data_IF_296338552918
#
_entry.id   IF_296338552918
#
_cell.length_a   1.000
_cell.length_b   1.000
_cell.length_c   1.000
_cell.angle_alpha   90.00
_cell.angle_beta   90.00
_cell.angle_gamma   90.00
#
_symmetry.space_group_name_H-M   'P 1'
#
loop_
_entity.id
_entity.type
_entity.pdbx_description
1 polymer ?
#
# COMPACT_ATOMS: atom_id res chain seq x y z
N UNK A 1 8.07 36.06 -0.02
CA UNK A 1 8.85 35.14 -0.07
C UNK A 1 9.83 35.25 -0.23
N UNK A 2 11.25 34.48 0.44
CA UNK A 2 12.36 34.88 0.26
C UNK A 2 13.11 33.42 0.04
N UNK A 3 13.35 33.47 -0.58
CA UNK A 3 14.89 31.77 -1.15
C UNK A 3 15.80 31.81 -1.14
N UNK A 4 16.51 30.83 -0.43
CA UNK A 4 17.92 31.08 0.00
C UNK A 4 19.00 30.62 -0.87
N UNK A 5 18.25 30.40 -2.13
CA UNK A 5 19.00 29.94 -3.36
C UNK A 5 18.03 30.50 -4.89
N UNK A 6 18.57 30.19 -5.70
CA UNK A 6 18.68 30.97 -7.52
C UNK A 6 17.26 30.14 -7.12
N UNK A 7 15.86 30.58 -7.88
CA UNK A 7 14.58 30.33 -8.06
C UNK A 7 14.94 30.66 -9.88
N UNK A 8 14.25 29.82 -11.00
CA UNK A 8 14.03 30.05 -11.87
C UNK A 8 12.74 30.43 -12.16
N UNK A 9 11.74 30.34 -11.66
CA UNK A 9 10.31 31.16 -11.72
C UNK A 9 9.71 30.65 -9.99
N UNK A 10 8.69 31.13 -10.09
CA UNK A 10 7.79 31.58 -9.05
C UNK A 10 6.01 31.39 -9.66
N UNK A 11 5.59 30.64 -9.16
CA UNK A 11 3.87 31.17 -9.41
C UNK A 11 3.05 31.07 -8.25
N UNK A 12 1.86 32.14 -8.37
CA UNK A 12 1.19 32.67 -7.47
C UNK A 12 -0.11 32.97 -7.87
N UNK A 13 -1.21 32.04 -7.69
CA UNK A 13 -2.59 31.73 -8.08
C UNK A 13 -3.40 33.07 -7.12
N UNK A 14 -4.02 33.90 -7.50
CA UNK A 14 -4.82 35.07 -6.84
C UNK A 14 -6.24 35.02 -8.01
N UNK A 15 -7.84 34.50 -7.55
CA UNK A 15 -8.63 34.50 -8.32
C UNK A 15 -9.16 36.07 -8.01
N UNK A 16 -10.29 36.53 -9.06
CA UNK A 16 -10.72 37.71 -9.18
C UNK A 16 -11.66 38.09 -8.00
N UNK A 17 -11.29 39.12 -7.56
CA UNK A 17 -12.41 39.82 -6.56
C UNK A 17 -13.56 40.36 -7.48
N UNK A 18 -14.90 39.68 -6.96
CA UNK A 18 -16.34 40.56 -7.65
C UNK A 18 -16.89 41.10 -6.19
N UNK A 19 -17.20 42.63 -6.55
CA UNK A 19 -18.06 43.21 -5.26
C UNK A 19 -19.63 42.84 -5.05
N UNK A 20 -19.58 42.57 -3.98
CA UNK A 20 -21.06 41.94 -3.73
C UNK A 20 -21.94 43.40 -3.60
N UNK A 21 -20.95 44.51 -2.28
CA UNK A 21 -22.15 45.61 -1.84
C UNK A 21 -21.15 46.69 -1.38
N UNK A 22 -21.71 47.89 -0.90
CA UNK A 22 -20.90 49.11 -0.69
C UNK A 22 -20.12 48.43 0.56
N UNK A 23 -19.71 47.20 1.43
CA UNK A 23 -19.15 46.52 1.99
C UNK A 23 -18.32 45.44 2.00
N UNK A 24 -18.69 44.79 0.88
CA UNK A 24 -18.70 43.23 0.96
C UNK A 24 -18.08 43.04 -1.02
N UNK A 25 -17.08 42.25 -0.61
CA UNK A 25 -16.32 41.87 -1.81
C UNK A 25 -16.37 40.33 -2.20
N UNK A 26 -16.46 39.49 -3.20
CA UNK A 26 -16.51 38.32 -3.14
C UNK A 26 -14.91 37.74 -3.61
N UNK A 27 -14.45 36.99 -3.44
CA UNK A 27 -12.81 36.36 -4.65
C UNK A 27 -12.86 34.81 -4.70
N UNK A 28 -12.95 34.15 -6.02
CA UNK A 28 -13.62 33.14 -6.39
C UNK A 28 -12.09 32.98 -7.85
N UNK A 29 -12.03 31.68 -7.49
CA UNK A 29 -11.95 30.34 -8.64
C UNK A 29 -12.05 29.09 -7.48
N UNK A 30 -13.05 29.02 -8.16
CA UNK A 30 -13.80 27.15 -8.59
C UNK A 30 -14.13 27.02 -6.79
N UNK A 31 -14.84 27.72 -5.92
CA UNK A 31 -15.84 27.14 -4.83
C UNK A 31 -14.97 27.29 -2.98
N UNK A 32 -16.61 27.76 -2.44
CA UNK A 32 -16.35 28.58 -0.74
C UNK A 32 -15.79 28.10 0.20
N UNK A 33 -15.56 28.83 0.80
CA UNK A 33 -16.00 28.82 2.53
C UNK A 33 -15.97 29.99 3.27
N UNK A 34 -16.69 29.99 4.15
CA UNK A 34 -17.85 31.41 5.15
C UNK A 34 -16.49 31.88 5.78
N UNK A 35 -16.77 33.44 6.70
CA UNK A 35 -16.40 34.56 6.81
C UNK A 35 -15.81 34.22 8.21
N UNK A 36 -15.64 32.90 9.06
CA UNK A 36 -14.50 32.56 9.73
C UNK A 36 -13.18 31.74 9.52
N UNK A 37 -13.25 31.73 8.08
CA UNK A 37 -12.58 30.50 7.26
C UNK A 37 -10.67 31.55 6.85
N UNK A 38 -9.97 30.52 6.63
CA UNK A 38 -8.66 30.63 6.36
C UNK A 38 -8.24 31.58 4.96
N UNK A 39 -7.46 32.63 5.18
CA UNK A 39 -7.71 33.32 3.29
C UNK A 39 -6.06 32.33 2.94
N UNK A 40 -6.40 31.61 2.45
CA UNK A 40 -5.10 30.52 2.17
C UNK A 40 -4.06 31.21 0.80
N UNK A 41 -3.14 31.39 0.85
CA UNK A 41 -2.29 31.68 -0.35
C UNK A 41 -1.30 30.66 -0.54
N UNK A 42 -1.22 29.90 -1.77
CA UNK A 42 -0.17 28.84 -2.01
C UNK A 42 0.93 29.37 -2.97
N UNK A 43 2.48 29.67 -2.55
CA UNK A 43 3.56 29.66 -3.55
C UNK A 43 3.94 28.53 -3.66
N UNK A 44 4.10 28.43 -5.50
CA UNK A 44 5.18 27.36 -5.81
C UNK A 44 6.34 27.61 -6.64
N UNK A 45 7.87 27.29 -6.24
CA UNK A 45 8.82 27.56 -6.46
C UNK A 45 9.74 26.56 -7.12
N UNK A 46 10.33 26.78 -8.21
CA UNK A 46 11.49 25.59 -8.91
C UNK A 46 12.36 25.70 -8.81
N UNK A 47 13.23 25.04 -8.45
CA UNK A 47 14.69 25.28 -7.99
C UNK A 47 15.49 23.87 -8.21
N UNK A 48 16.70 23.85 -7.83
CA UNK A 48 17.64 22.53 -7.75
C UNK A 48 17.97 22.43 -6.12
N UNK A 49 17.97 21.25 -6.06
CA UNK A 49 18.15 20.95 -4.57
C UNK A 49 17.11 21.35 -3.24
N UNK A 50 17.59 20.82 -2.42
CA UNK A 50 16.65 21.18 -0.76
C UNK A 50 16.52 22.81 -0.59
N UNK A 51 15.46 23.43 -1.32
CA UNK A 51 15.31 24.84 -0.70
C UNK A 51 14.11 25.09 0.52
N UNK A 52 14.95 25.85 1.07
CA UNK A 52 13.93 26.90 2.55
C UNK A 52 13.22 27.94 2.48
N UNK A 53 11.89 28.18 1.95
CA UNK A 53 11.23 29.18 1.48
C UNK A 53 10.74 29.57 2.96
N UNK A 54 10.60 31.16 3.22
CA UNK A 54 10.05 31.77 4.00
C UNK A 54 9.60 32.73 3.82
N UNK A 55 8.03 33.04 4.18
CA UNK A 55 6.48 33.48 3.76
C UNK A 55 6.44 34.73 4.57
N UNK A 56 6.00 36.08 4.31
CA UNK A 56 5.02 36.98 5.41
C UNK A 56 4.65 37.55 5.00
N UNK A 57 3.38 37.99 5.65
CA UNK A 57 1.72 38.00 4.96
C UNK A 57 0.94 39.41 6.08
N UNK A 58 0.60 40.36 5.79
CA UNK A 58 0.36 41.21 6.35
C UNK A 58 -1.44 41.78 6.04
N UNK A 59 -1.93 41.70 6.99
CA UNK A 59 -3.35 41.82 6.75
C UNK A 59 -3.83 43.38 7.83
N UNK A 60 -4.46 44.18 6.81
CA UNK A 60 -4.55 45.55 7.42
C UNK A 60 -5.90 45.65 7.88
N UNK A 61 -6.08 46.45 8.94
CA UNK A 61 -7.72 46.66 9.27
C UNK A 61 -8.30 46.44 10.40
N UNK A 62 -7.65 45.60 11.42
CA UNK A 62 -8.22 45.39 13.00
C UNK A 62 -8.37 45.99 13.81
N UNK A 63 -9.37 46.63 14.07
CA UNK A 63 -10.22 47.82 14.95
C UNK A 63 -10.66 46.64 16.49
N UNK A 64 -9.50 46.37 16.91
CA UNK A 64 -9.36 45.73 18.10
C UNK A 64 -8.33 45.37 19.06
N UNK A 65 -7.97 45.86 19.76
CA UNK A 65 -6.64 45.66 20.85
C UNK A 65 -6.53 44.37 20.82
N UNK A 66 -5.60 43.26 20.11
CA UNK A 66 -5.04 42.43 20.90
C UNK A 66 -3.03 42.65 19.62
N UNK A 67 -2.34 42.48 20.55
CA UNK A 67 -1.05 42.35 19.96
C UNK A 67 -0.55 41.42 18.56
N UNK A 68 -0.39 41.50 17.38
CA UNK A 68 -0.23 40.60 16.43
C UNK A 68 0.98 39.58 17.40
N UNK A 69 0.86 38.65 17.62
CA UNK A 69 2.23 37.94 18.43
C UNK A 69 2.32 37.17 16.78
N UNK A 70 3.87 37.99 16.86
CA UNK A 70 5.03 37.79 15.47
C UNK A 70 4.93 35.81 16.26
N UNK A 71 4.47 35.00 15.42
CA UNK A 71 4.67 33.54 15.99
C UNK A 71 5.93 33.52 15.01
N UNK A 72 7.19 32.79 14.81
CA UNK A 72 7.70 32.87 14.31
C UNK A 72 7.72 31.91 13.10
N UNK A 73 8.52 31.68 11.92
CA UNK A 73 8.49 30.96 11.05
C UNK A 73 7.78 29.44 10.88
N UNK A 74 6.83 29.06 10.85
CA UNK A 74 5.82 27.89 10.35
C UNK A 74 6.69 27.47 8.70
N UNK A 75 7.14 26.62 8.67
CA UNK A 75 7.34 25.95 7.78
C UNK A 75 5.74 25.01 7.66
N UNK A 76 5.45 24.56 6.23
CA UNK A 76 4.62 24.33 6.55
C UNK A 76 3.83 22.75 7.05
N UNK A 77 2.63 22.67 7.72
CA UNK A 77 2.31 21.53 7.72
C UNK A 77 1.11 21.36 6.91
N UNK A 78 1.41 19.57 6.79
CA UNK A 78 0.54 18.65 5.92
C UNK A 78 -0.45 18.50 6.57
N UNK A 79 -1.51 18.81 5.31
CA UNK A 79 -3.24 18.30 5.83
C UNK A 79 -3.31 17.00 6.05
N UNK A 80 -3.81 16.57 7.15
CA UNK A 80 -4.30 15.01 7.84
C UNK A 80 -3.87 14.48 9.29
N UNK A 81 -4.71 15.04 10.09
CA UNK A 81 -4.95 15.36 11.13
C UNK A 81 -5.97 15.00 11.96
N UNK A 82 -6.71 13.73 11.43
CA UNK A 82 -8.03 13.40 12.19
C UNK A 82 -7.72 12.44 13.40
N UNK A 83 -7.60 13.19 14.56
CA UNK A 83 -7.81 12.61 15.91
C UNK A 83 -7.57 11.33 16.28
N UNK A 84 -5.91 11.70 17.41
CA UNK A 84 -5.45 10.76 18.26
C UNK A 84 -4.41 11.41 19.19
N UNK A 85 -5.03 11.94 20.10
CA UNK A 85 -3.67 12.61 21.08
C UNK A 85 -2.65 12.04 21.30
N UNK A 86 -1.45 13.03 21.36
CA UNK A 86 -0.12 12.66 21.47
C UNK A 86 0.51 13.92 21.00
N UNK A 87 1.66 14.50 21.69
CA UNK A 87 2.30 16.24 21.57
C UNK A 87 3.31 15.88 20.75
N UNK A 88 3.51 17.28 20.07
CA UNK A 88 4.06 17.99 18.72
C UNK A 88 5.29 17.35 18.79
N UNK A 89 5.82 15.98 18.60
CA UNK A 89 6.84 15.63 18.23
C UNK A 89 7.38 15.08 16.59
N UNK A 90 8.26 15.30 15.89
CA UNK A 90 8.45 14.54 14.23
C UNK A 90 8.10 13.13 14.71
N UNK A 91 7.26 12.90 13.50
CA UNK A 91 6.98 11.63 13.54
C UNK A 91 8.17 10.96 12.84
N UNK A 92 8.55 9.26 13.17
CA UNK A 92 9.29 8.42 13.13
C UNK A 92 9.36 7.48 11.94
N UNK A 93 8.73 7.80 10.77
CA UNK A 93 8.68 7.13 9.52
C UNK A 93 9.59 5.92 9.49
N UNK A 94 10.63 5.84 9.94
CA UNK A 94 11.59 4.64 9.96
C UNK A 94 11.36 3.83 10.84
N UNK A 95 10.57 4.18 11.81
CA UNK A 95 10.27 3.18 13.25
C UNK A 95 8.61 2.64 13.17
N UNK A 96 7.87 3.59 12.26
CA UNK A 96 6.56 3.15 11.69
C UNK A 96 6.93 2.09 10.62
N UNK A 97 7.73 2.17 9.94
CA UNK A 97 8.08 1.10 8.69
C UNK A 97 8.39 -0.24 9.00
N UNK A 98 9.07 -0.38 9.91
CA UNK A 98 9.78 -1.59 11.01
C UNK A 98 8.57 -2.08 11.26
N UNK A 99 7.53 -1.57 11.75
CA UNK A 99 6.37 -1.85 12.68
C UNK A 99 5.25 -2.19 11.31
N UNK A 100 5.23 -1.69 10.08
CA UNK A 100 4.44 -2.16 9.38
C UNK A 100 5.21 -4.02 8.62
N UNK A 101 6.40 -3.69 8.38
CA UNK A 101 6.88 -5.11 8.30
C UNK A 101 7.10 -6.18 9.38
N UNK A 102 7.00 -6.02 10.59
CA UNK A 102 6.66 -6.78 11.74
C UNK A 102 5.36 -7.48 11.84
N UNK A 103 3.96 -6.39 11.42
CA UNK A 103 2.62 -6.28 11.15
C UNK A 103 2.61 -7.80 9.53
N UNK A 104 3.41 -7.71 8.61
CA UNK A 104 3.08 -8.97 7.94
C UNK A 104 4.33 -9.87 7.80
N UNK A 105 4.79 -10.04 9.09
CA UNK A 105 5.42 -11.26 9.66
C UNK A 105 4.16 -12.11 10.75
N UNK A 106 3.63 -11.31 11.11
CA UNK A 106 2.87 -11.66 12.07
C UNK A 106 1.76 -12.19 11.57
N UNK A 107 1.33 -12.28 10.04
CA UNK A 107 0.51 -12.86 9.77
C UNK A 107 0.74 -14.25 8.73
N UNK A 108 2.13 -14.92 9.03
CA UNK A 108 2.64 -15.59 8.51
C UNK A 108 1.97 -17.04 9.03
N UNK A 109 1.62 -17.54 7.44
CA UNK A 109 0.69 -19.20 8.17
C UNK A 109 1.99 -20.00 7.68
N UNK A 110 1.69 -21.39 7.91
CA UNK A 110 2.81 -22.30 7.49
C UNK A 110 3.75 -22.36 8.89
N UNK A 111 4.94 -22.99 8.80
CA UNK A 111 6.36 -23.49 9.20
C UNK A 111 6.93 -22.41 9.37
N UNK A 112 7.53 -21.52 10.50
CA UNK A 112 7.81 -20.36 10.44
C UNK A 112 9.27 -20.43 10.66
N UNK A 113 10.26 -19.59 10.30
CA UNK A 113 11.41 -19.84 10.70
C UNK A 113 12.33 -19.92 11.59
N UNK A 114 13.41 -20.45 11.48
CA UNK A 114 14.10 -20.25 13.21
C UNK A 114 14.19 -18.52 13.78
N UNK A 115 14.20 -18.01 13.32
CA UNK A 115 14.80 -16.44 12.96
C UNK A 115 13.67 -15.58 13.03
N UNK A 116 12.32 -16.12 13.20
CA UNK A 116 11.13 -15.57 13.46
C UNK A 116 11.16 -14.19 14.34
N UNK A 117 11.12 -12.91 13.61
CA UNK A 117 10.92 -11.81 14.83
C UNK A 117 9.52 -11.34 15.77
N UNK A 118 8.55 -12.66 15.65
CA UNK A 118 7.17 -12.45 16.35
C UNK A 118 7.32 -13.52 17.31
N UNK A 119 7.64 -12.90 18.53
CA UNK A 119 7.95 -14.03 19.89
C UNK A 119 6.20 -15.07 19.88
N UNK A 120 5.36 -14.30 19.45
CA UNK A 120 3.77 -15.13 19.93
C UNK A 120 3.23 -15.69 19.02
N UNK A 121 3.86 -16.03 18.06
CA UNK A 121 3.59 -16.56 16.80
C UNK A 121 4.23 -17.93 16.49
N UNK A 122 3.74 -19.21 16.30
CA UNK A 122 4.19 -20.30 16.02
C UNK A 122 4.25 -21.19 14.47
N UNK A 123 4.02 -22.30 14.72
CA UNK A 123 3.89 -22.93 13.23
C UNK A 123 2.76 -23.00 13.28
N UNK A 124 1.54 -23.15 11.88
CA UNK A 124 0.20 -22.77 11.99
C UNK A 124 -0.22 -23.51 10.36
N UNK A 125 -0.82 -24.14 10.45
CA UNK A 125 -1.71 -24.54 9.08
C UNK A 125 -0.25 -25.81 8.20
N UNK A 126 0.57 -25.90 8.88
CA UNK A 126 1.39 -27.08 7.69
C UNK A 126 1.27 -27.72 6.94
N UNK A 127 -0.34 -28.50 7.24
CA UNK A 127 -0.92 -29.25 6.46
C UNK A 127 -2.03 -28.34 5.28
N UNK A 128 -1.71 -27.34 5.02
CA UNK A 128 -2.36 -27.00 3.95
C UNK A 128 -2.28 -27.24 2.75
N UNK A 129 -3.39 -27.75 1.61
CA UNK A 129 -2.67 -27.75 0.49
C UNK A 129 -1.55 -26.94 -0.10
N UNK A 130 -1.60 -25.46 -0.03
CA UNK A 130 -0.17 -24.93 -0.18
C UNK A 130 0.05 -24.29 0.93
N UNK A 131 1.21 -24.39 1.83
CA UNK A 131 1.60 -23.86 3.24
C UNK A 131 2.34 -22.21 2.76
N UNK A 132 2.60 -21.71 3.99
CA UNK A 132 3.18 -20.57 3.83
C UNK A 132 1.56 -19.51 3.28
N UNK A 133 2.61 -18.42 3.07
CA UNK A 133 1.51 -17.20 2.70
C UNK A 133 1.06 -16.27 3.90
N UNK A 134 0.36 -15.43 3.74
CA UNK A 134 -0.18 -15.01 4.93
C UNK A 134 -1.67 -15.12 5.19
N UNK A 135 -2.20 -15.06 6.67
CA UNK A 135 -3.34 -14.86 6.60
C UNK A 135 -4.39 -13.20 6.39
N UNK A 136 -5.24 -13.30 6.15
CA UNK A 136 -6.23 -12.60 5.48
C UNK A 136 -6.06 -11.01 6.43
N UNK A 137 -6.74 -11.37 7.39
CA UNK A 137 -6.75 -10.37 8.07
C UNK A 137 -7.01 -10.75 9.73
N UNK A 138 -7.67 -10.53 10.60
CA UNK A 138 -8.07 -11.29 12.22
C UNK A 138 -8.38 -12.69 11.77
N UNK A 139 -8.59 -12.70 10.85
CA UNK A 139 -8.67 -14.67 10.34
C UNK A 139 -7.61 -14.85 9.90
N UNK A 140 -8.00 -16.34 9.67
CA UNK A 140 -7.40 -17.22 8.85
C UNK A 140 -7.32 -18.08 7.45
N UNK A 141 -8.15 -17.18 6.78
CA UNK A 141 -8.29 -18.16 5.42
C UNK A 141 -7.12 -16.91 4.39
N UNK A 142 -6.94 -17.92 3.61
CA UNK A 142 -5.97 -16.70 2.55
C UNK A 142 -6.59 -16.61 1.84
N UNK A 143 -6.55 -16.00 1.12
CA UNK A 143 -7.93 -15.11 -0.01
C UNK A 143 -6.57 -14.92 -1.07
N UNK A 144 -6.43 -15.43 -2.15
CA UNK A 144 -5.93 -14.80 -2.98
C UNK A 144 -6.22 -13.33 -3.80
N UNK A 145 -7.41 -12.80 -3.81
CA UNK A 145 -7.46 -11.69 -4.30
C UNK A 145 -6.56 -10.30 -3.79
N UNK A 146 -7.12 -9.96 -2.39
CA UNK A 146 -6.41 -9.34 -1.65
C UNK A 146 -4.85 -9.30 -1.27
N UNK A 147 -4.26 -10.76 -1.37
CA UNK A 147 -3.41 -11.27 -1.07
C UNK A 147 -2.49 -11.11 -1.99
N UNK A 148 -2.73 -11.19 -3.67
CA UNK A 148 -2.13 -10.37 -4.70
C UNK A 148 -2.09 -9.09 -5.03
N UNK A 149 -2.90 -8.62 -4.72
CA UNK A 149 -3.20 -6.89 -4.44
C UNK A 149 -2.06 -6.88 -3.46
N UNK A 150 -1.80 -6.59 -2.38
CA UNK A 150 -1.08 -6.58 -1.17
C UNK A 150 0.40 -6.84 -1.37
N UNK A 151 0.79 -7.74 -2.19
CA UNK A 151 1.64 -8.58 -2.81
C UNK A 151 2.29 -7.46 -3.73
N UNK A 152 1.33 -6.80 -4.36
CA UNK A 152 1.95 -5.99 -6.10
C UNK A 152 2.28 -4.51 -5.38
N UNK A 153 1.53 -4.34 -4.41
CA UNK A 153 2.00 -2.95 -3.67
C UNK A 153 3.41 -2.80 -3.17
N UNK A 154 3.47 -3.91 -2.65
CA UNK A 154 5.08 -3.91 -1.51
C UNK A 154 5.76 -4.39 -2.74
N UNK A 155 5.79 -5.09 -3.71
CA UNK A 155 6.89 -4.95 -4.59
C UNK A 155 7.26 -3.40 -5.15
N UNK A 156 6.33 -3.03 -5.67
CA UNK A 156 6.43 -2.01 -6.41
C UNK A 156 6.97 -0.94 -5.41
N UNK A 157 6.17 -0.69 -4.56
CA UNK A 157 6.98 0.12 -3.13
C UNK A 157 8.57 0.00 -3.14
N UNK A 158 8.81 -1.30 -2.45
CA UNK A 158 10.18 -1.96 -2.61
C UNK A 158 10.84 -1.58 -4.19
N UNK A 159 10.21 -1.75 -5.25
CA UNK A 159 11.34 -1.08 -6.50
C UNK A 159 11.04 0.33 -6.54
N UNK A 160 10.18 1.28 -6.34
CA UNK A 160 10.13 2.93 -6.70
C UNK A 160 10.85 3.48 -5.33
N UNK A 161 10.52 3.03 -4.22
CA UNK A 161 11.21 3.39 -2.76
C UNK A 161 12.41 2.68 -2.11
N UNK A 162 13.36 2.17 -2.79
CA UNK A 162 14.34 1.26 -2.23
C UNK A 162 15.24 1.81 -1.46
N UNK A 163 15.47 3.33 -1.92
CA UNK A 163 16.70 4.27 -0.78
C UNK A 163 15.93 4.48 0.52
N UNK A 164 14.15 4.15 0.90
CA UNK A 164 13.66 4.69 1.60
C UNK A 164 13.91 3.35 2.30
N UNK A 165 13.92 2.46 2.23
CA UNK A 165 14.23 1.43 3.17
C UNK A 165 15.66 1.01 3.43
N UNK A 166 16.51 1.65 2.85
CA UNK A 166 17.93 1.67 3.39
C UNK A 166 17.70 2.54 4.67
N UNK A 167 17.80 3.94 4.24
CA UNK A 167 17.90 5.04 5.07
C UNK A 167 17.32 4.68 6.08
N UNK A 168 16.22 3.71 6.37
CA UNK A 168 15.38 3.47 7.02
C UNK A 168 16.19 2.13 8.27
N UNK A 169 16.95 1.06 7.86
CA UNK A 169 17.64 0.06 7.66
C UNK A 169 16.74 -1.11 7.80
N UNK A 170 15.81 -1.33 7.06
CA UNK A 170 14.68 -2.02 7.05
C UNK A 170 14.63 -3.02 5.62
N UNK A 171 15.64 -2.50 5.02
CA UNK A 171 15.71 -3.48 3.47
C UNK A 171 15.48 -4.83 3.39
N UNK A 172 16.59 -5.09 4.22
CA UNK A 172 16.85 -6.85 3.87
C UNK A 172 15.36 -7.57 4.73
N UNK A 173 14.87 -6.76 6.09
CA UNK A 173 13.42 -7.17 6.31
C UNK A 173 12.39 -7.08 5.34
N UNK A 174 12.90 -6.10 4.40
CA UNK A 174 11.06 -6.23 3.91
C UNK A 174 11.69 -6.92 2.67
N UNK A 175 13.03 -7.45 2.43
CA UNK A 175 13.49 -8.67 1.21
C UNK A 175 12.35 -9.46 1.93
N UNK A 176 13.30 -9.96 3.18
CA UNK A 176 12.83 -11.32 3.92
C UNK A 176 11.36 -11.55 4.16
N UNK A 177 10.35 -10.22 4.63
CA UNK A 177 9.12 -10.38 4.61
C UNK A 177 8.33 -10.54 3.76
N UNK A 178 8.40 -9.96 2.33
CA UNK A 178 7.60 -10.03 0.88
C UNK A 178 8.20 -11.28 0.27
N UNK A 179 9.26 -11.69 0.34
CA UNK A 179 9.49 -13.20 -0.04
C UNK A 179 8.55 -14.06 0.41
N UNK A 180 8.45 -14.25 1.29
CA UNK A 180 7.07 -15.45 2.08
C UNK A 180 5.78 -15.12 1.25
N UNK A 181 5.62 -14.24 0.77
CA UNK A 181 4.23 -14.17 -0.40
C UNK A 181 4.84 -14.86 -1.34
N UNK A 182 5.71 -14.27 -1.68
CA UNK A 182 6.32 -14.83 -3.38
C UNK A 182 6.61 -16.23 -3.39
N UNK A 183 7.01 -17.07 -2.72
CA UNK A 183 7.46 -18.34 -2.46
C UNK A 183 6.00 -18.94 -2.20
N UNK A 184 5.27 -18.54 -1.45
CA UNK A 184 3.65 -18.80 -1.96
C UNK A 184 2.96 -19.25 -2.90
N UNK A 185 3.31 -17.74 -3.73
CA UNK A 185 2.47 -18.03 -5.51
C UNK A 185 3.32 -18.62 -5.82
N UNK A 186 4.87 -18.72 -5.69
CA UNK A 186 5.49 -19.72 -6.87
C UNK A 186 4.52 -21.23 -6.28
N UNK A 187 4.77 -21.45 -5.38
CA UNK A 187 4.02 -23.12 -4.71
C UNK A 187 2.48 -23.09 -5.22
N UNK A 188 1.55 -22.13 -5.25
CA UNK A 188 0.00 -21.92 -5.11
C UNK A 188 0.14 -22.23 -6.78
N UNK A 189 0.73 -21.64 -7.86
CA UNK A 189 0.95 -22.35 -9.78
C UNK A 189 1.55 -23.10 -9.59
N UNK A 190 0.82 -24.36 -10.25
CA UNK A 190 0.81 -25.84 -10.95
C UNK A 190 0.85 -25.35 -12.69
N UNK A 191 1.76 -24.75 -13.07
CA UNK A 191 1.85 -24.81 -14.26
C UNK A 191 1.98 -26.04 -15.22
N UNK A 192 1.88 -27.09 -15.10
CA UNK A 192 1.86 -28.23 -15.55
C UNK A 192 0.47 -29.37 -15.78
N UNK A 193 0.04 -28.21 -14.75
CA UNK A 193 -2.27 -28.45 -14.90
C UNK A 193 -2.63 -27.61 -14.81
N UNK A 194 -2.18 -26.70 -15.62
CA UNK A 194 -2.44 -24.71 -15.42
C UNK A 194 -3.68 -24.71 -14.34
N UNK A 195 -3.23 -24.69 -13.59
CA UNK A 195 -3.83 -24.74 -11.82
C UNK A 195 -3.61 -24.06 -10.75
N UNK A 196 -4.03 -22.84 -10.52
CA UNK A 196 -3.95 -21.96 -9.39
C UNK A 196 -4.86 -22.15 -8.12
N UNK A 197 -3.93 -22.08 -6.61
CA UNK A 197 -4.71 -22.04 -6.18
C UNK A 197 -4.97 -20.69 -5.42
N UNK A 198 -6.50 -20.40 -5.45
CA UNK A 198 -6.65 -18.67 -4.82
C UNK A 198 -6.99 -19.02 -3.62
N UNK A 199 -7.88 -20.11 -3.15
CA UNK A 199 -7.89 -19.87 -1.38
C UNK A 199 -7.87 -20.68 -0.73
N UNK A 200 -7.24 -20.59 0.78
CA UNK A 200 -7.03 -21.85 1.32
C UNK A 200 -7.56 -21.81 2.92
N UNK A 201 -9.03 -22.13 3.06
CA UNK A 201 -9.72 -22.10 4.03
C UNK A 201 -11.17 -22.10 3.45
N UNK A 202 -12.16 -22.04 4.55
CA UNK A 202 -14.10 -21.82 4.16
C UNK A 202 -13.78 -20.83 5.02
N UNK A 203 -14.57 -19.82 4.69
CA UNK A 203 -13.94 -18.49 5.85
C UNK A 203 -15.52 -18.55 6.78
N UNK A 204 -16.44 -19.01 6.17
CA UNK A 204 -17.84 -19.77 7.24
C UNK A 204 -17.04 -20.07 8.21
N UNK A 205 -16.43 -21.55 7.94
CA UNK A 205 -16.03 -22.39 9.36
C UNK A 205 -14.80 -21.62 9.86
N UNK A 206 -13.42 -20.95 9.51
CA UNK A 206 -12.91 -20.30 9.88
C UNK A 206 -13.37 -18.88 10.90
N UNK A 207 -14.37 -18.03 10.10
CA UNK A 207 -15.09 -17.29 11.53
C UNK A 207 -15.78 -17.38 12.21
N UNK A 208 -16.27 -19.09 12.67
CA UNK A 208 -16.56 -19.26 13.71
C UNK A 208 -15.78 -19.91 14.79
N UNK A 209 -14.63 -19.75 14.57
CA UNK A 209 -14.03 -20.29 15.82
C UNK A 209 -12.29 -18.88 15.97
N UNK A 210 -12.95 -18.43 17.42
CA UNK A 210 -11.97 -17.14 18.24
C UNK A 210 -10.97 -17.67 19.01
N UNK A 211 -9.71 -17.95 17.84
CA UNK A 211 -8.73 -18.70 18.93
C UNK A 211 -7.31 -18.01 17.93
N UNK A 212 -6.07 -18.55 18.48
CA UNK A 212 -4.66 -18.59 17.58
C UNK A 212 -4.69 -19.62 16.59
N UNK A 213 -4.01 -19.30 15.23
CA UNK A 213 -3.76 -20.25 14.16
C UNK A 213 -3.04 -21.18 14.66
N UNK A 214 -2.37 -21.22 15.59
CA UNK A 214 -1.57 -22.51 15.65
C UNK A 214 -2.48 -23.69 16.55
N UNK A 215 -3.70 -23.03 16.75
CA UNK A 215 -4.55 -24.35 17.62
C UNK A 215 -6.03 -24.47 16.52
N UNK A 216 -6.25 -24.24 15.66
CA UNK A 216 -7.13 -24.33 14.42
C UNK A 216 -7.83 -25.75 14.32
N UNK A 217 -8.32 -26.45 14.09
CA UNK A 217 -8.92 -27.84 14.01
C UNK A 217 -10.31 -28.65 13.23
N UNK A 218 -10.93 -27.20 12.76
CA UNK A 218 -11.53 -27.15 11.25
C UNK A 218 -10.93 -27.61 9.74
N UNK A 219 -11.35 -28.14 9.21
CA UNK A 219 -11.10 -28.64 7.17
C UNK A 219 -10.82 -27.04 7.13
N UNK A 220 -9.71 -26.74 6.48
CA UNK A 220 -9.14 -25.67 5.73
C UNK A 220 -9.27 -26.11 4.00
N UNK A 221 -10.31 -26.43 3.70
CA UNK A 221 -9.97 -26.41 1.96
C UNK A 221 -9.79 -25.50 0.85
N UNK A 222 -9.08 -26.04 -0.41
CA UNK A 222 -8.31 -25.36 -1.03
C UNK A 222 -9.39 -25.35 -2.28
N UNK A 223 -9.41 -23.87 -3.19
CA UNK A 223 -9.95 -23.59 -4.28
C UNK A 223 -9.19 -23.21 -5.31
N UNK A 224 -9.21 -23.55 -6.48
CA UNK A 224 -8.33 -23.43 -7.36
C UNK A 224 -9.28 -22.70 -8.78
N UNK A 225 -8.41 -21.83 -9.85
CA UNK A 225 -9.17 -21.69 -10.61
C UNK A 225 -7.97 -22.86 -11.65
N UNK A 226 -8.42 -23.08 -13.28
CA UNK A 226 -8.07 -23.76 -13.87
C UNK A 226 -8.52 -23.61 -15.53
N UNK A 227 -8.38 -24.50 -16.19
CA UNK A 227 -9.18 -24.43 -17.61
C UNK A 227 -10.73 -24.30 -18.27
N UNK A 228 -11.59 -25.18 -16.53
CA UNK A 228 -13.12 -24.92 -16.06
C UNK A 228 -13.29 -24.06 -15.16
N UNK A 229 -12.78 -23.32 -14.65
CA UNK A 229 -13.17 -22.60 -13.61
C UNK A 229 -12.14 -21.10 -13.60
N UNK A 230 -13.04 -19.81 -14.78
CA UNK A 230 -12.71 -18.64 -14.54
C UNK A 230 -11.66 -18.18 -13.23
N UNK A 231 -10.53 -17.17 -13.37
CA UNK A 231 -10.50 -16.34 -12.25
C UNK A 231 -9.00 -15.65 -12.88
N UNK A 232 -9.23 -14.87 -13.85
CA UNK A 232 -8.05 -14.05 -14.39
C UNK A 232 -7.89 -12.84 -13.59
N UNK A 233 -8.49 -12.77 -12.98
CA UNK A 233 -9.05 -11.37 -11.49
C UNK A 233 -7.43 -11.88 -10.45
N UNK A 234 -7.88 -12.64 -10.10
CA UNK A 234 -6.66 -13.29 -9.08
C UNK A 234 -5.53 -13.78 -9.76
N UNK A 235 -5.83 -14.66 -11.17
CA UNK A 235 -4.49 -14.80 -11.46
C UNK A 235 -3.41 -13.90 -12.13
N UNK A 236 -4.12 -12.95 -13.01
CA UNK A 236 -3.75 -11.25 -13.60
C UNK A 236 -2.87 -10.88 -11.90
N UNK A 237 -3.76 -10.59 -10.88
CA UNK A 237 -2.85 -9.40 -10.20
C UNK A 237 -2.00 -10.98 -9.56
N UNK A 238 -1.84 -12.21 -9.10
CA UNK A 238 -0.98 -13.20 -8.94
C UNK A 238 0.72 -13.22 -9.66
N UNK A 239 0.28 -13.02 -10.97
CA UNK A 239 1.35 -12.85 -12.17
C UNK A 239 1.80 -11.34 -11.86
N UNK A 240 1.27 -10.14 -11.80
CA UNK A 240 1.28 -8.64 -11.54
C UNK A 240 2.83 -8.72 -10.34
N UNK A 241 2.26 -9.33 -8.91
CA UNK A 241 2.82 -9.27 -7.88
C UNK A 241 4.55 -10.05 -7.88
N UNK A 242 4.16 -11.43 -8.45
CA UNK A 242 5.58 -12.28 -9.16
C UNK A 242 6.49 -11.42 -9.70
N UNK A 243 5.81 -10.84 -11.17
CA UNK A 243 6.17 -9.42 -11.79
C UNK A 243 7.25 -8.42 -10.67
N UNK A 244 6.52 -7.68 -10.34
CA UNK A 244 6.95 -6.97 -9.49
C UNK A 244 8.42 -7.60 -8.58
N UNK A 245 7.83 -9.00 -7.56
CA UNK A 245 8.74 -9.46 -7.16
C UNK A 245 10.04 -9.58 -8.05
N UNK A 246 9.83 -9.92 -9.32
CA UNK A 246 11.35 -10.59 -10.36
C UNK A 246 12.50 -8.96 -10.45
N UNK A 247 11.22 -8.02 -10.61
CA UNK A 247 12.05 -6.32 -10.56
C UNK A 247 12.80 -6.77 -9.14
N UNK A 248 12.02 -6.61 -8.23
CA UNK A 248 12.54 -5.85 -6.62
C UNK A 248 13.66 -6.75 -6.24
N UNK A 249 13.60 -8.08 -6.87
CA UNK A 249 14.52 -8.72 -6.32
C UNK A 249 15.79 -9.16 -7.38
N UNK A 250 16.02 -8.34 -9.11
CA UNK A 250 17.22 -8.44 -9.76
C UNK A 250 18.44 -8.62 -9.61
N UNK A 251 18.47 -7.58 -8.59
CA UNK A 251 20.65 -7.49 -8.45
C UNK A 251 20.21 -7.95 -6.73
N UNK A 252 19.43 -8.42 -6.07
CA UNK A 252 18.88 -9.19 -4.43
C UNK A 252 19.72 -10.86 -4.65
N UNK A 253 19.24 -11.29 -5.80
CA UNK A 253 19.33 -12.70 -6.12
C UNK A 253 18.51 -12.62 -7.64
N UNK A 254 19.67 -12.60 -8.89
CA UNK A 254 18.93 -12.88 -9.94
C UNK A 254 18.30 -14.23 -10.08
N UNK A 255 18.65 -15.25 -9.43
CA UNK A 255 18.47 -16.65 -9.83
C UNK A 255 16.79 -16.71 -9.46
N UNK A 256 16.97 -16.12 -8.07
CA UNK A 256 15.05 -16.04 -7.38
C UNK A 256 14.36 -15.31 -8.56
N UNK A 257 14.68 -14.12 -9.20
CA UNK A 257 13.83 -13.07 -10.01
C UNK A 257 13.41 -13.31 -10.99
N UNK A 258 14.43 -14.46 -11.48
CA UNK A 258 14.03 -15.32 -12.98
C UNK A 258 12.98 -15.90 -12.35
N UNK A 259 13.34 -16.70 -11.16
CA UNK A 259 11.82 -17.91 -11.26
C UNK A 259 10.63 -17.45 -11.18
N UNK A 260 10.95 -16.13 -10.27
CA UNK A 260 9.34 -15.33 -10.52
C UNK A 260 9.17 -15.01 -11.32
N UNK A 261 9.76 -14.26 -12.36
CA UNK A 261 9.44 -13.85 -13.68
C UNK A 261 8.79 -14.95 -14.23
N UNK A 262 9.52 -16.17 -14.46
CA UNK A 262 9.10 -17.33 -15.47
C UNK A 262 7.67 -17.83 -15.32
N UNK A 263 7.60 -17.44 -13.44
CA UNK A 263 5.87 -18.21 -13.13
C UNK A 263 4.86 -17.16 -13.45
N UNK A 264 5.48 -15.66 -13.16
CA UNK A 264 4.50 -14.62 -13.87
C UNK A 264 4.44 -14.44 -15.00
N UNK A 265 5.27 -14.94 -15.98
CA UNK A 265 5.07 -15.34 -17.36
C UNK A 265 3.82 -16.00 -17.92
N UNK A 266 3.93 -17.28 -17.16
CA UNK A 266 3.13 -18.66 -17.00
C UNK A 266 1.89 -18.56 -16.69
N UNK A 267 1.70 -17.77 -15.75
CA UNK A 267 0.60 -17.25 -15.15
C UNK A 267 -0.28 -16.54 -15.85
N UNK A 268 0.41 -15.38 -16.24
CA UNK A 268 -0.52 -14.41 -17.01
C UNK A 268 -0.91 -14.67 -18.32
N UNK A 269 0.14 -15.69 -19.12
CA UNK A 269 -0.43 -16.55 -20.29
C UNK A 269 -1.63 -17.42 -19.65
N UNK A 270 -1.63 -18.17 -18.66
CA UNK A 270 -2.69 -19.12 -18.43
C UNK A 270 -3.97 -17.93 -18.16
N UNK A 271 -3.91 -16.20 -17.51
CA UNK A 271 -4.96 -16.00 -17.10
C UNK A 271 -5.38 -15.15 -18.60
N UNK A 272 -4.60 -15.04 -19.73
CA UNK A 272 -5.20 -14.52 -20.85
C UNK A 272 -5.54 -15.43 -21.40
N UNK A 273 -5.42 -16.87 -21.53
CA UNK A 273 -6.62 -17.62 -22.04
C UNK A 273 -7.83 -18.15 -21.14
N UNK A 274 -7.86 -18.18 -19.73
CA UNK A 274 -8.81 -17.97 -19.04
C UNK A 274 -9.50 -16.84 -18.08
N UNK A 275 -10.33 -16.31 -19.01
CA UNK A 275 -11.07 -14.68 -18.69
C UNK A 275 -12.13 -15.03 -17.75
N UNK A 276 -12.01 -14.02 -16.97
CA UNK A 276 -13.03 -14.03 -16.14
C UNK A 276 -12.75 -14.22 -14.80
N UNK A 277 -14.14 -13.69 -13.98
CA UNK A 277 -14.05 -13.34 -12.38
C UNK A 277 -13.69 -15.03 -11.27
N UNK A 278 -13.03 -15.29 -10.45
CA UNK A 278 -13.29 -16.14 -9.46
C UNK A 278 -14.59 -16.13 -8.32
N UNK A 279 -15.41 -16.80 -8.78
CA UNK A 279 -17.05 -16.74 -8.68
C UNK A 279 -16.42 -17.20 -6.80
N UNK A 280 -16.23 -18.22 -5.78
CA UNK A 280 -15.74 -18.33 -5.31
C UNK A 280 -15.20 -17.71 -3.83
N UNK A 281 -14.67 -16.63 -4.35
CA UNK A 281 -14.44 -15.51 -2.76
C UNK A 281 -15.70 -14.87 -2.19
N UNK A 282 -16.97 -14.43 -2.72
CA UNK A 282 -17.60 -14.28 -2.39
C UNK A 282 -18.64 -15.38 -1.12
N UNK A 283 -19.09 -13.97 0.44
CA UNK A 283 -18.94 -12.91 0.23
C UNK A 283 -18.29 -11.85 0.88
N UNK A 284 -16.95 -12.87 0.77
CA UNK A 284 -15.56 -12.17 1.35
C UNK A 284 -15.21 -10.94 0.50
N UNK A 285 -14.23 -11.61 -0.85
CA UNK A 285 -13.65 -11.46 -1.58
C UNK A 285 -14.43 -11.48 -2.96
N UNK A 286 -15.80 -10.91 -3.61
CA UNK A 286 -16.20 -10.58 -4.43
C UNK A 286 -15.85 -9.86 -5.57
N UNK A 287 -15.03 -10.40 -7.02
CA UNK A 287 -14.64 -9.66 -7.83
C UNK A 287 -15.71 -8.85 -8.69
N UNK A 288 -15.66 -7.77 -9.50
CA UNK A 288 -16.66 -7.38 -10.42
C UNK A 288 -16.24 -7.15 -11.96
N UNK A 289 -14.84 -7.90 -12.15
CA UNK A 289 -14.18 -8.00 -13.16
C UNK A 289 -12.82 -8.27 -13.62
N UNK A 290 -12.00 -8.42 -14.31
CA UNK A 290 -10.66 -8.93 -14.82
C UNK A 290 -9.64 -7.97 -15.65
N UNK A 291 -10.55 -6.86 -15.97
CA UNK A 291 -9.74 -6.14 -16.63
C UNK A 291 -8.88 -5.18 -16.57
N UNK A 292 -8.60 -4.78 -15.25
CA UNK A 292 -7.62 -3.87 -14.57
C UNK A 292 -6.53 -5.03 -13.92
N UNK A 293 -6.43 -6.52 -13.66
CA UNK A 293 -6.29 -7.03 -12.93
C UNK A 293 -5.38 -7.78 -14.79
N UNK A 294 -5.78 -7.72 -15.46
CA UNK A 294 -4.71 -8.23 -16.94
C UNK A 294 -4.37 -6.87 -17.25
N UNK A 295 -4.60 -5.78 -17.35
CA UNK A 295 -3.63 -4.30 -17.78
C UNK A 295 -2.57 -4.62 -16.43
N UNK A 296 -2.68 -4.70 -15.25
CA UNK A 296 -1.29 -4.73 -14.71
C UNK A 296 -0.65 -5.90 -14.59
N UNK A 297 -1.06 -7.10 -14.41
CA UNK A 297 -0.12 -8.07 -14.98
C UNK A 297 0.85 -7.79 -16.38
N UNK A 298 0.30 -6.85 -17.40
CA UNK A 298 0.75 -6.81 -18.89
C UNK A 298 1.99 -5.47 -18.60
N UNK A 299 1.83 -4.67 -17.40
CA UNK A 299 2.91 -3.32 -17.36
C UNK A 299 4.39 -4.40 -16.86
#
# INVERSE_FOLDING_TARGET
>A
MIFDQDVWWVEAWVGSPTKISNREYTISSGSHQNARDQICFNFLGHGQGDIQPTATVTIDGQSGGSNPSSGGSQAGSDPGNTGGGGTGGKKNYGEALGKSILFYNAQRSGKLPPNNPIPWRGDSNVGDCVPGGWHDAGDHVKFGLPLSSTATLLGWSLVQFKDGYEKAGQLDQMYDMIKWVYDYFLLAWNPGKQELCVQVGDGNADHTFWGRPEDMHMARPCKYVNGGTPGADIAGGTAAAMAAGAIGYKDKDAGYANRLLEGAKSLYNFAKSNRGVFTGGAPFYGSSGDADEMCEGAM
#
